data_IF_436962073863
#
_entry.id   IF_436962073863
#
_cell.length_a   1.000
_cell.length_b   1.000
_cell.length_c   1.000
_cell.angle_alpha   90.00
_cell.angle_beta   90.00
_cell.angle_gamma   90.00
#
_symmetry.space_group_name_H-M   'P 1'
#
loop_
_entity.id
_entity.type
_entity.pdbx_description
1 polymer ?
#
# COMPACT_ATOMS: atom_id res chain seq x y z
N UNK A 1 1.23 -11.68 -21.12
CA UNK A 1 -0.24 -10.72 -21.04
C UNK A 1 -1.60 -11.35 -21.00
N UNK A 2 -2.54 -10.90 -20.59
CA UNK A 2 -3.96 -12.05 -21.64
C UNK A 2 -4.12 -13.07 -22.81
N UNK A 3 -3.75 -11.22 -23.57
CA UNK A 3 -3.77 -11.82 -25.09
C UNK A 3 -2.71 -12.58 -25.25
N UNK A 4 -1.67 -13.11 -24.54
CA UNK A 4 -0.51 -14.04 -25.12
C UNK A 4 -0.61 -15.50 -24.05
N UNK A 5 -1.22 -15.31 -23.41
CA UNK A 5 -1.38 -16.72 -22.40
C UNK A 5 -2.65 -16.98 -21.74
N UNK A 6 -3.18 -17.86 -21.79
CA UNK A 6 -4.39 -18.46 -20.83
C UNK A 6 -4.07 -17.77 -19.32
N UNK A 7 -5.37 -17.77 -19.29
CA UNK A 7 -5.43 -17.18 -17.11
C UNK A 7 -4.88 -18.25 -16.54
N UNK A 8 -5.06 -19.82 -16.70
CA UNK A 8 -4.36 -20.59 -16.10
C UNK A 8 -2.75 -20.54 -16.11
N UNK A 9 -2.58 -20.97 -17.37
CA UNK A 9 -1.05 -20.38 -17.54
C UNK A 9 -0.45 -19.38 -16.98
N UNK A 10 -1.04 -17.99 -17.10
CA UNK A 10 -0.48 -16.44 -16.12
C UNK A 10 -0.71 -16.74 -14.48
N UNK A 11 -1.67 -17.51 -14.49
CA UNK A 11 -1.49 -17.30 -12.93
C UNK A 11 -0.86 -19.17 -11.80
N UNK A 12 -0.70 -20.19 -12.67
CA UNK A 12 0.56 -21.17 -12.36
C UNK A 12 1.73 -21.28 -13.03
N UNK A 13 1.94 -20.50 -13.78
CA UNK A 13 3.74 -20.45 -14.82
C UNK A 13 4.26 -18.83 -14.86
N UNK A 14 3.61 -17.97 -14.35
CA UNK A 14 4.04 -16.82 -14.50
C UNK A 14 5.07 -16.26 -13.33
N UNK A 15 6.11 -15.57 -13.55
CA UNK A 15 7.46 -15.06 -12.96
C UNK A 15 6.64 -13.99 -12.04
N UNK A 16 5.77 -13.39 -12.41
CA UNK A 16 5.03 -12.63 -11.41
C UNK A 16 4.08 -12.69 -10.29
N UNK A 17 3.65 -14.50 -10.53
CA UNK A 17 2.93 -14.92 -9.19
C UNK A 17 4.18 -15.74 -8.80
N UNK A 18 4.52 -16.32 -9.68
CA UNK A 18 5.87 -17.17 -8.36
C UNK A 18 6.85 -16.34 -7.39
N UNK A 19 7.08 -15.68 -8.25
CA UNK A 19 8.19 -14.78 -7.38
C UNK A 19 7.87 -14.58 -5.67
N UNK A 20 6.70 -14.71 -5.25
CA UNK A 20 6.21 -14.08 -4.28
C UNK A 20 5.09 -15.20 -3.35
N UNK A 21 5.18 -16.66 -4.25
CA UNK A 21 4.46 -17.60 -4.07
C UNK A 21 4.98 -18.79 -2.82
N UNK A 22 4.50 -18.98 -2.00
CA UNK A 22 4.91 -19.70 -0.74
C UNK A 22 5.89 -19.30 0.38
N UNK A 23 7.13 -20.06 0.63
CA UNK A 23 7.56 -19.33 1.90
C UNK A 23 8.91 -19.36 1.27
N UNK A 24 9.77 -19.55 0.16
CA UNK A 24 11.09 -19.62 -0.37
C UNK A 24 11.52 -18.65 -0.53
N UNK A 25 10.96 -17.70 -0.58
CA UNK A 25 11.78 -16.54 -1.37
C UNK A 25 11.82 -15.30 0.25
N UNK A 26 11.11 -15.86 1.68
CA UNK A 26 11.24 -15.01 2.39
C UNK A 26 12.32 -14.85 3.08
N UNK A 27 12.95 -13.20 3.47
CA UNK A 27 13.69 -13.57 4.40
C UNK A 27 13.88 -13.46 5.97
N UNK A 28 14.49 -13.59 6.84
CA UNK A 28 14.30 -12.97 8.49
C UNK A 28 13.88 -11.78 8.56
N UNK A 29 13.01 -11.62 9.69
CA UNK A 29 12.28 -12.94 10.41
C UNK A 29 11.28 -13.72 10.28
N UNK A 30 10.75 -13.23 8.57
CA UNK A 30 9.28 -14.25 7.85
C UNK A 30 10.21 -15.56 8.08
N UNK A 31 10.96 -16.31 7.65
CA UNK A 31 11.53 -17.20 7.40
C UNK A 31 11.27 -18.70 8.36
N UNK A 32 12.18 -18.25 9.72
CA UNK A 32 11.36 -18.58 10.64
C UNK A 32 10.55 -18.54 11.47
N UNK A 33 9.12 -17.45 11.70
CA UNK A 33 8.35 -17.21 12.00
C UNK A 33 7.25 -18.32 11.71
N UNK A 34 6.30 -18.43 12.76
CA UNK A 34 5.37 -19.57 13.07
C UNK A 34 4.24 -19.20 12.12
N UNK A 35 3.91 -17.82 11.74
CA UNK A 35 2.81 -17.10 10.95
C UNK A 35 2.78 -17.23 9.34
N UNK A 36 4.24 -17.94 8.96
CA UNK A 36 4.49 -18.01 7.44
C UNK A 36 3.71 -18.24 6.43
N UNK A 37 3.06 -19.22 7.06
CA UNK A 37 2.46 -19.43 6.26
C UNK A 37 0.68 -19.40 6.28
N UNK A 38 0.08 -18.23 7.09
CA UNK A 38 -1.02 -17.64 7.62
C UNK A 38 -1.24 -16.36 6.54
N UNK A 39 0.18 -15.35 7.24
CA UNK A 39 -0.23 -14.06 6.53
C UNK A 39 0.75 -13.66 5.70
N UNK A 40 1.51 -15.14 5.11
CA UNK A 40 2.61 -15.34 3.93
C UNK A 40 3.55 -13.38 3.99
N UNK A 41 4.10 -13.25 4.93
CA UNK A 41 4.82 -11.93 5.52
C UNK A 41 4.13 -10.77 5.18
N UNK A 42 3.21 -10.83 4.87
CA UNK A 42 2.01 -9.23 4.85
C UNK A 42 2.46 -8.72 3.32
N UNK A 43 2.00 -7.30 3.04
CA UNK A 43 1.77 -6.67 1.96
C UNK A 43 3.55 -6.22 1.43
N UNK A 44 3.77 -7.03 -0.08
CA UNK A 44 4.62 -6.58 -0.71
C UNK A 44 4.88 -5.67 -1.29
N UNK A 45 3.78 -4.38 -1.61
CA UNK A 45 3.67 -3.31 -2.04
C UNK A 45 4.08 -2.42 -1.19
N UNK A 46 3.87 -2.99 0.29
CA UNK A 46 4.11 -1.80 0.79
C UNK A 46 5.65 -1.96 1.94
N UNK A 47 5.80 -3.36 2.14
CA UNK A 47 7.54 -3.72 1.78
C UNK A 47 8.58 -2.65 1.07
N UNK A 48 7.57 -2.87 -0.32
CA UNK A 48 8.41 -2.09 -1.67
C UNK A 48 8.34 -0.77 -1.62
N UNK A 49 7.03 0.31 -0.95
CA UNK A 49 6.90 1.50 -1.14
C UNK A 49 7.52 1.86 0.19
N UNK A 50 7.80 1.32 1.08
CA UNK A 50 8.53 1.72 2.45
C UNK A 50 10.20 1.72 2.67
N UNK A 51 10.33 0.81 2.16
CA UNK A 51 12.38 -0.06 2.04
C UNK A 51 12.94 -0.05 0.68
N UNK A 52 12.03 0.67 -0.31
CA UNK A 52 12.57 0.45 -1.89
C UNK A 52 12.89 -1.25 -2.53
N UNK A 53 12.42 -2.21 -1.33
CA UNK A 53 12.92 -3.80 -1.32
C UNK A 53 11.21 -4.50 -1.17
N UNK A 54 10.75 -5.04 -1.99
CA UNK A 54 9.62 -6.27 -2.16
C UNK A 54 9.94 -7.45 -1.45
N UNK A 55 11.01 -7.74 -1.29
CA UNK A 55 11.48 -8.97 -0.65
C UNK A 55 11.63 -8.90 1.22
N UNK A 56 11.84 -8.02 1.63
CA UNK A 56 11.50 -7.25 2.77
C UNK A 56 10.58 -7.90 3.64
N UNK A 57 10.06 -8.05 5.22
CA UNK A 57 8.95 -8.20 5.60
C UNK A 57 8.19 -6.69 5.64
N UNK A 58 6.91 -6.58 5.54
CA UNK A 58 6.14 -6.32 5.79
C UNK A 58 6.63 -5.11 7.25
N UNK A 59 7.16 -4.00 7.03
CA UNK A 59 7.23 -2.85 8.19
C UNK A 59 5.69 -2.88 9.02
N UNK A 60 4.14 -2.97 8.42
CA UNK A 60 3.37 -3.22 9.43
C UNK A 60 3.38 -4.62 10.72
N UNK A 61 4.08 -5.25 10.01
CA UNK A 61 4.27 -6.25 11.08
C UNK A 61 5.24 -5.76 12.56
N UNK A 62 4.90 -5.78 13.61
CA UNK A 62 6.19 -5.55 14.68
C UNK A 62 7.24 -6.18 15.20
N UNK A 63 7.41 -7.02 14.20
CA UNK A 63 8.25 -7.73 14.28
C UNK A 63 9.47 -7.40 13.05
N UNK A 64 9.37 -6.74 11.92
CA UNK A 64 10.01 -6.08 10.79
C UNK A 64 10.84 -4.91 11.19
N UNK A 65 12.43 -5.47 11.08
CA UNK A 65 13.58 -4.67 11.50
C UNK A 65 13.10 -3.18 10.66
N UNK A 66 11.99 -2.54 9.87
CA UNK A 66 11.76 -1.25 9.45
C UNK A 66 10.29 -0.95 9.95
N UNK A 67 10.30 -1.50 11.01
CA UNK A 67 8.29 -1.32 11.75
C UNK A 67 8.60 0.43 11.91
N UNK A 68 9.47 0.71 12.96
CA UNK A 68 9.55 2.05 12.57
C UNK A 68 9.61 3.13 11.76
N UNK A 69 9.71 2.70 10.67
CA UNK A 69 9.44 3.79 9.38
C UNK A 69 7.92 3.80 9.56
N UNK A 70 7.33 2.65 9.66
CA UNK A 70 5.58 3.00 9.75
C UNK A 70 5.06 3.90 11.07
N UNK A 71 5.78 3.42 12.08
CA UNK A 71 5.15 4.18 13.00
C UNK A 71 6.11 5.98 12.75
N UNK A 72 6.51 5.89 12.31
CA UNK A 72 7.28 7.72 11.73
C UNK A 72 6.03 7.61 11.06
N UNK A 73 5.84 7.47 9.87
CA UNK A 73 5.08 7.79 8.81
C UNK A 73 3.62 7.89 9.38
N UNK A 74 3.23 7.28 10.40
CA UNK A 74 2.02 7.12 11.12
C UNK A 74 1.68 8.53 12.03
N UNK A 75 2.78 8.34 13.26
CA UNK A 75 2.73 9.90 13.77
C UNK A 75 2.62 11.09 12.93
N UNK A 76 3.89 11.35 11.54
CA UNK A 76 3.50 12.38 10.53
C UNK A 76 2.24 12.66 10.18
N UNK A 77 1.09 11.57 10.04
CA UNK A 77 0.10 11.61 9.51
C UNK A 77 -1.07 12.08 10.00
N UNK A 78 -0.43 11.81 11.82
CA UNK A 78 -1.65 12.19 12.92
C UNK A 78 -1.50 13.70 13.00
N UNK A 79 -0.39 14.07 12.89
CA UNK A 79 -0.66 15.89 12.82
C UNK A 79 -1.46 16.85 11.90
N UNK A 80 -1.96 17.43 11.93
CA UNK A 80 -3.55 18.21 11.48
C UNK A 80 -2.80 18.33 10.18
N UNK A 81 -3.99 18.05 9.57
CA UNK A 81 -3.55 17.96 7.89
C UNK A 81 -3.73 19.45 7.67
N UNK A 82 -3.02 20.10 6.55
CA UNK A 82 -3.21 21.38 5.77
C UNK A 82 -4.48 21.42 5.38
N UNK A 83 -5.50 22.40 5.22
CA UNK A 83 -6.94 22.86 4.50
C UNK A 83 -5.98 21.99 3.34
N UNK A 84 -7.41 21.02 3.01
CA UNK A 84 -7.10 20.32 1.40
C UNK A 84 -7.91 21.49 0.04
N UNK A 85 -7.44 21.55 -0.78
CA UNK A 85 -7.36 21.81 -1.96
C UNK A 85 -7.93 21.56 -2.74
N UNK A 86 -9.07 20.72 -2.73
CA UNK A 86 -9.49 19.88 -3.53
C UNK A 86 -9.96 20.29 -5.01
N UNK A 87 -9.41 19.43 -5.68
CA UNK A 87 -9.23 19.36 -7.15
C UNK A 87 -10.63 19.72 -7.58
N UNK A 88 -11.42 20.88 -8.15
CA UNK A 88 -12.69 20.97 -8.78
C UNK A 88 -12.16 20.42 -9.68
N UNK A 89 -13.06 19.19 -10.39
CA UNK A 89 -13.53 19.02 -11.84
C UNK A 89 -14.19 20.03 -12.47
N UNK A 90 -13.61 21.04 -12.94
CA UNK A 90 -14.35 22.09 -13.72
C UNK A 90 -14.71 21.53 -15.30
N UNK A 91 -16.29 21.25 -14.94
CA UNK A 91 -16.94 21.40 -16.09
C UNK A 91 -17.03 22.76 -15.85
N UNK A 92 -16.92 23.21 -17.20
CA UNK A 92 -18.06 24.81 -17.65
C UNK A 92 -19.13 24.54 -16.73
N UNK A 93 -20.11 25.41 -16.58
CA UNK A 93 -20.05 26.76 -15.99
C UNK A 93 -21.29 27.15 -15.28
N UNK A 94 -21.06 28.04 -14.85
CA UNK A 94 -21.89 29.06 -13.78
C UNK A 94 -23.21 29.28 -13.00
N UNK A 95 -23.10 29.81 -11.88
CA UNK A 95 -24.05 30.33 -10.93
C UNK A 95 -23.52 30.12 -9.87
N UNK A 96 -23.12 31.59 -9.24
CA UNK A 96 -23.24 31.70 -7.73
C UNK A 96 -24.44 31.65 -7.12
N UNK A 97 -24.77 31.32 -6.06
CA UNK A 97 -25.58 31.32 -5.12
C UNK A 97 -25.12 32.47 -3.74
N UNK A 98 -25.40 33.97 -4.32
CA UNK A 98 -25.46 34.97 -3.13
C UNK A 98 -25.96 34.26 -2.21
N UNK A 99 -25.07 33.81 -0.97
CA UNK A 99 -25.78 33.20 0.57
C UNK A 99 -25.15 35.15 1.19
N UNK A 100 -26.19 36.17 0.56
CA UNK A 100 -26.02 37.10 2.16
C UNK A 100 -26.66 36.46 3.21
N UNK A 101 -26.33 36.25 4.35
CA UNK A 101 -27.41 36.27 5.58
C UNK A 101 -26.06 37.49 6.66
N UNK A 102 -27.43 38.27 7.13
CA UNK A 102 -26.96 39.24 7.43
C UNK A 102 -27.62 38.76 8.88
N UNK A 103 -27.10 39.93 10.38
CA UNK A 103 -27.27 39.66 11.60
C UNK A 103 -27.14 38.80 12.78
N UNK A 104 -26.17 39.18 13.72
CA UNK A 104 -26.54 40.97 14.56
C UNK A 104 -25.37 40.88 15.27
#
# INVERSE_FOLDING_TARGET
>A
TIAEASLSEIWYHSEAFDRFRGTAWMAEPCRSCERREIDWGGCRCQAFAVTGDATRTDPACALSPDHNLLVGARADADEAAPDFLYRQHSAASQGSPEFASSRA
#
